data_IF_902768543523
#
_entry.id   IF_902768543523
#
_cell.length_a   1.000
_cell.length_b   1.000
_cell.length_c   1.000
_cell.angle_alpha   90.00
_cell.angle_beta   90.00
_cell.angle_gamma   90.00
#
_symmetry.space_group_name_H-M   'P 1'
#
loop_
_entity.id
_entity.type
_entity.pdbx_description
1 polymer ?
#
# COMPACT_ATOMS: atom_id res chain seq x y z
N UNK A 1 -1.73 -27.62 13.18
CA UNK A 1 -1.56 -27.87 11.67
C UNK A 1 0.03 -26.75 11.82
N UNK A 2 1.31 -27.21 11.16
CA UNK A 2 2.53 -26.67 11.18
C UNK A 2 2.17 -25.18 10.48
N UNK A 3 1.74 -24.43 9.61
CA UNK A 3 1.27 -23.27 9.56
C UNK A 3 1.23 -22.70 10.81
N UNK A 4 0.38 -22.49 11.92
CA UNK A 4 -0.40 -21.82 13.18
C UNK A 4 1.03 -21.56 13.93
N UNK A 5 2.08 -22.52 14.12
CA UNK A 5 2.93 -22.32 14.60
C UNK A 5 4.17 -21.14 14.30
N UNK A 6 3.86 -20.37 13.31
CA UNK A 6 4.67 -19.39 12.27
C UNK A 6 3.60 -18.49 12.16
N UNK A 7 2.50 -18.65 12.17
CA UNK A 7 1.32 -17.80 11.97
C UNK A 7 0.09 -17.97 12.81
N UNK A 8 0.21 -18.04 14.07
CA UNK A 8 -1.32 -18.20 15.36
C UNK A 8 -2.34 -17.33 14.87
N UNK A 9 -1.96 -16.74 13.91
CA UNK A 9 -3.47 -15.99 13.82
C UNK A 9 -3.47 -15.87 12.18
N UNK A 10 -3.60 -17.52 11.58
CA UNK A 10 -3.51 -17.45 10.34
C UNK A 10 -5.13 -17.88 10.57
N UNK A 11 -6.35 -16.92 9.74
CA UNK A 11 -7.70 -17.75 9.36
C UNK A 11 -7.78 -18.33 8.25
N UNK A 12 -8.54 -19.61 7.98
CA UNK A 12 -8.59 -19.66 6.82
C UNK A 12 -9.76 -19.09 5.80
N UNK A 13 -10.82 -18.26 6.50
CA UNK A 13 -11.36 -17.62 5.68
C UNK A 13 -11.97 -16.24 6.30
N UNK A 14 -11.76 -14.96 5.23
CA UNK A 14 -11.61 -14.03 5.55
C UNK A 14 -12.81 -13.31 6.79
N UNK A 15 -13.90 -14.30 7.01
CA UNK A 15 -15.19 -14.18 8.10
C UNK A 15 -14.79 -14.49 9.76
N UNK A 16 -13.73 -14.73 9.34
CA UNK A 16 -13.52 -15.55 11.21
C UNK A 16 -12.35 -14.17 11.55
N UNK A 17 -12.04 -13.09 10.77
CA UNK A 17 -11.13 -11.86 10.81
C UNK A 17 -11.88 -10.95 12.17
N UNK A 18 -13.12 -10.88 11.91
CA UNK A 18 -13.93 -10.23 13.17
C UNK A 18 -13.57 -10.54 14.50
N UNK A 19 -13.54 -11.59 14.95
CA UNK A 19 -12.87 -12.28 16.23
C UNK A 19 -11.41 -11.54 16.51
N UNK A 20 -10.90 -10.67 15.66
CA UNK A 20 -9.53 -10.09 15.63
C UNK A 20 -9.81 -8.90 16.21
N UNK A 21 -10.68 -8.03 16.28
CA UNK A 21 -11.22 -6.33 16.46
C UNK A 21 -10.57 -6.11 17.59
N UNK A 22 -11.39 -6.75 18.79
CA UNK A 22 -11.29 -6.94 20.07
C UNK A 22 -9.62 -6.60 20.30
N UNK A 23 -8.96 -7.94 20.09
CA UNK A 23 -7.26 -7.88 20.18
C UNK A 23 -6.38 -6.67 19.42
N UNK A 24 -6.62 -6.47 18.62
CA UNK A 24 -6.14 -5.16 17.65
C UNK A 24 -6.04 -4.02 17.92
N UNK A 25 -7.71 -3.71 18.85
CA UNK A 25 -8.16 -2.49 19.47
C UNK A 25 -7.25 -2.31 20.99
N UNK A 26 -7.60 -3.38 21.31
CA UNK A 26 -6.35 -3.66 22.82
C UNK A 26 -5.12 -3.17 22.93
N UNK A 27 -3.83 -4.03 21.55
CA UNK A 27 -2.56 -3.72 21.68
C UNK A 27 -2.34 -2.20 20.91
N UNK A 28 -3.48 -1.42 20.65
CA UNK A 28 -3.00 -0.55 20.21
C UNK A 28 -2.60 0.76 20.99
N UNK A 29 -1.22 1.43 20.58
CA UNK A 29 -0.28 2.31 22.00
C UNK A 29 -0.03 3.62 20.99
N UNK A 30 -0.52 3.87 20.39
CA UNK A 30 0.22 5.05 19.38
C UNK A 30 -1.11 6.17 19.55
N UNK A 31 -0.57 7.38 19.26
CA UNK A 31 -1.28 8.65 18.89
C UNK A 31 -2.21 8.41 17.25
N UNK A 32 -3.48 8.24 17.81
CA UNK A 32 -4.69 7.99 16.57
C UNK A 32 -4.36 9.31 15.94
N UNK A 33 -5.00 10.05 16.88
CA UNK A 33 -5.06 11.52 16.26
C UNK A 33 -3.69 12.15 15.56
N UNK A 34 -2.94 11.57 15.90
CA UNK A 34 -1.57 12.51 14.98
C UNK A 34 -1.45 11.81 13.90
N UNK A 35 -1.36 10.03 14.07
CA UNK A 35 -1.47 9.69 12.60
C UNK A 35 -2.21 9.95 11.34
N UNK A 36 -3.40 10.38 11.96
CA UNK A 36 -4.74 10.72 11.45
C UNK A 36 -4.00 12.05 10.67
N UNK A 37 -3.72 12.87 11.33
CA UNK A 37 -3.38 14.23 10.99
C UNK A 37 -2.38 14.21 10.21
N UNK A 38 -1.39 13.68 10.17
CA UNK A 38 0.06 12.91 9.12
C UNK A 38 -0.56 12.54 8.06
N UNK A 39 -1.70 11.56 8.02
CA UNK A 39 -1.85 11.14 6.74
C UNK A 39 -2.32 11.76 6.07
N UNK A 40 -3.71 12.99 6.45
CA UNK A 40 -4.68 13.88 5.94
C UNK A 40 -3.82 15.22 5.07
N UNK A 41 -2.64 15.37 5.85
CA UNK A 41 -1.59 16.25 5.23
C UNK A 41 -0.94 15.52 3.81
N UNK A 42 -0.10 14.70 4.34
CA UNK A 42 0.08 14.17 3.17
C UNK A 42 -0.65 13.84 1.29
N UNK A 43 -1.86 12.99 1.83
CA UNK A 43 -2.63 12.86 1.19
C UNK A 43 -3.71 14.01 0.31
N UNK A 44 -3.78 15.21 0.89
CA UNK A 44 -3.94 16.11 0.64
C UNK A 44 -3.12 16.95 -0.11
N UNK A 45 -1.80 17.10 0.12
CA UNK A 45 -0.77 17.04 -0.57
C UNK A 45 -0.46 16.52 -2.30
N UNK A 46 -0.76 15.38 -1.89
CA UNK A 46 -1.22 15.02 -3.26
C UNK A 46 -1.89 14.57 -3.92
N UNK A 47 -3.05 15.69 -3.69
CA UNK A 47 -4.51 15.75 -4.36
C UNK A 47 -5.67 14.65 -4.00
N UNK A 48 -5.61 13.69 -2.95
CA UNK A 48 -6.31 12.43 -3.08
C UNK A 48 -8.25 12.88 -3.11
N UNK A 49 -8.82 12.35 -2.93
CA UNK A 49 -10.34 12.38 -3.32
C UNK A 49 -10.62 11.88 -1.93
N UNK A 50 -12.01 12.35 -2.24
CA UNK A 50 -13.06 12.24 -1.02
C UNK A 50 -13.42 10.97 -0.22
N UNK A 51 -13.01 9.69 -0.64
CA UNK A 51 -13.43 8.95 -0.18
C UNK A 51 -11.72 8.40 0.44
N UNK A 52 -10.45 8.44 0.23
CA UNK A 52 -9.26 8.58 0.97
C UNK A 52 -9.56 9.52 1.79
N UNK A 53 -9.98 11.09 2.47
CA UNK A 53 -10.15 11.21 3.20
C UNK A 53 -11.28 11.21 4.55
N UNK A 54 -12.33 10.27 4.04
CA UNK A 54 -13.38 10.06 4.66
C UNK A 54 -12.57 8.32 5.54
N UNK A 55 -12.32 7.83 4.61
CA UNK A 55 -11.22 7.01 5.07
C UNK A 55 -10.26 7.25 6.02
N UNK A 56 -9.64 7.78 6.02
CA UNK A 56 -9.14 8.45 7.12
C UNK A 56 -9.37 9.55 8.59
N UNK A 57 -10.69 10.32 8.01
CA UNK A 57 -11.73 10.31 9.03
C UNK A 57 -12.33 9.40 9.95
N UNK A 58 -12.51 8.11 9.09
CA UNK A 58 -12.95 6.68 9.95
C UNK A 58 -11.68 6.38 10.60
N UNK A 59 -10.50 6.30 10.38
CA UNK A 59 -9.54 5.49 11.00
C UNK A 59 -9.56 6.49 12.36
N UNK A 60 -9.77 7.62 12.80
CA UNK A 60 -9.55 8.63 13.35
C UNK A 60 -10.43 7.57 14.61
N UNK A 61 -11.59 7.16 14.26
CA UNK A 61 -12.44 6.01 15.35
C UNK A 61 -11.46 5.38 16.22
N UNK A 62 -11.36 5.08 17.21
CA UNK A 62 -11.23 4.27 18.29
C UNK A 62 -11.72 2.87 17.97
N UNK A 63 -12.62 2.67 17.09
CA UNK A 63 -13.53 1.31 17.01
C UNK A 63 -12.84 0.71 15.59
N UNK A 64 -12.07 1.74 15.39
CA UNK A 64 -11.74 1.21 13.41
C UNK A 64 -10.70 0.36 13.96
N UNK A 65 -10.46 -0.14 12.89
CA UNK A 65 -9.23 -1.09 12.46
C UNK A 65 -8.75 -0.95 11.09
N UNK A 66 -7.33 -1.12 10.51
CA UNK A 66 -6.78 -0.81 9.21
C UNK A 66 -6.77 -2.15 8.28
N UNK A 67 -6.94 -2.55 7.34
CA UNK A 67 -6.65 -3.72 6.28
C UNK A 67 -5.25 -2.81 5.55
N UNK A 68 -4.55 -3.78 6.72
CA UNK A 68 -2.85 -3.21 5.48
C UNK A 68 -2.47 -4.00 4.70
N UNK A 69 -1.71 -3.45 3.55
CA UNK A 69 -0.70 -4.86 2.58
C UNK A 69 0.20 -2.98 2.20
N UNK A 70 1.35 -3.62 1.39
CA UNK A 70 2.12 -2.55 0.82
C UNK A 70 2.63 -3.34 -0.37
N UNK A 71 3.58 -2.23 -0.61
CA UNK A 71 5.03 -2.93 -1.68
C UNK A 71 5.43 -1.74 -1.82
N UNK A 72 7.22 -1.80 -2.75
CA UNK A 72 7.72 -0.66 -2.82
C UNK A 72 7.21 0.19 -4.16
N UNK A 73 7.79 1.12 -3.92
CA UNK A 73 7.22 1.93 -5.16
C UNK A 73 7.72 1.92 -6.66
N UNK A 74 7.10 0.75 -6.90
CA UNK A 74 7.77 0.45 -8.83
C UNK A 74 7.50 1.46 -9.80
N UNK A 75 8.23 1.80 -10.81
CA UNK A 75 7.71 2.42 -11.55
C UNK A 75 6.04 2.20 -12.20
N UNK A 76 5.85 2.89 -12.76
CA UNK A 76 4.61 2.69 -13.30
C UNK A 76 3.73 2.08 -12.12
N UNK A 77 3.63 1.57 -11.08
CA UNK A 77 3.05 0.89 -10.02
C UNK A 77 3.54 -0.50 -10.23
N UNK A 78 5.09 -0.82 -10.52
CA UNK A 78 5.62 -1.78 -10.89
C UNK A 78 5.03 -3.10 -11.15
N UNK A 79 4.92 -4.46 -10.88
CA UNK A 79 4.09 -5.81 -11.06
C UNK A 79 2.88 -5.60 -10.55
N UNK A 80 1.90 -6.06 -12.05
CA UNK A 80 0.49 -6.24 -11.44
C UNK A 80 -0.22 -6.70 -9.98
N UNK A 81 0.47 -7.54 -9.30
CA UNK A 81 0.27 -8.18 -7.79
C UNK A 81 0.20 -6.38 -7.20
N UNK A 82 0.43 -5.55 -7.22
CA UNK A 82 0.80 -4.45 -6.02
C UNK A 82 -0.64 -3.70 -6.33
N UNK A 83 -1.06 -3.53 -7.96
CA UNK A 83 -3.12 -3.37 -7.79
C UNK A 83 -3.77 -4.33 -7.14
N UNK A 84 -3.58 -6.07 -7.21
CA UNK A 84 -3.82 -6.74 -6.50
C UNK A 84 -4.22 -6.67 -5.35
N UNK A 85 -2.92 -6.75 -4.65
CA UNK A 85 -2.56 -5.54 -3.03
C UNK A 85 -3.86 -5.36 -2.66
N UNK A 86 -3.90 -3.55 -2.97
CA UNK A 86 -4.14 -2.73 -2.97
C UNK A 86 -5.79 -3.22 -2.63
N UNK A 87 -6.03 -3.62 -4.23
CA UNK A 87 -7.63 -4.00 -4.32
C UNK A 87 -8.34 -5.46 -3.39
N UNK A 88 -7.33 -5.96 -2.97
CA UNK A 88 -7.81 -7.07 -1.82
C UNK A 88 -7.74 -6.11 -0.47
N UNK A 89 -7.19 -5.60 0.11
CA UNK A 89 -7.26 -4.57 1.18
C UNK A 89 -8.46 -3.66 0.93
N UNK A 90 -8.65 -3.08 0.02
CA UNK A 90 -10.50 -2.52 -0.41
C UNK A 90 -11.33 -3.09 0.04
N UNK A 91 -11.25 -4.50 -0.87
CA UNK A 91 -12.27 -5.37 -0.81
C UNK A 91 -12.85 -6.11 0.88
N UNK A 92 -11.83 -6.65 1.49
CA UNK A 92 -11.41 -7.14 2.63
C UNK A 92 -12.17 -5.87 3.25
N UNK A 93 -11.44 -4.90 3.72
CA UNK A 93 -11.65 -3.16 4.53
C UNK A 93 -13.22 -3.14 4.56
N UNK A 94 -14.12 -3.47 2.98
CA UNK A 94 -15.38 -3.01 2.35
C UNK A 94 -16.50 -4.82 3.31
N UNK A 95 -15.83 -5.77 3.01
CA UNK A 95 -16.30 -7.12 3.71
C UNK A 95 -16.63 -6.96 5.00
N UNK A 96 -15.51 -6.42 5.62
CA UNK A 96 -15.49 -5.96 7.44
C UNK A 96 -16.52 -5.20 7.55
N UNK A 97 -16.45 -4.54 7.33
CA UNK A 97 -17.58 -3.35 7.47
C UNK A 97 -19.18 -3.40 7.09
N UNK A 98 -19.16 -4.34 6.43
CA UNK A 98 -20.34 -4.99 5.94
C UNK A 98 -20.66 -5.81 7.11
N UNK A 99 -20.26 -6.29 8.14
CA UNK A 99 -20.54 -6.80 8.97
C UNK A 99 -20.12 -6.56 10.27
N UNK A 100 -19.94 -5.03 10.45
CA UNK A 100 -20.17 -4.36 11.56
C UNK A 100 -18.76 -4.42 12.06
N UNK A 101 -17.37 -4.61 11.86
CA UNK A 101 -16.66 -3.91 11.81
C UNK A 101 -15.95 -2.65 11.20
N UNK A 102 -15.78 -1.81 11.96
CA UNK A 102 -15.80 -0.62 10.93
C UNK A 102 -14.10 -0.59 10.58
N UNK A 103 -13.71 -0.91 8.80
CA UNK A 103 -12.21 -1.12 8.43
C UNK A 103 -12.19 -0.47 7.52
N UNK A 104 -10.80 0.63 7.57
CA UNK A 104 -10.01 1.06 6.37
C UNK A 104 -8.65 0.63 5.65
N UNK A 105 -9.42 0.62 4.20
CA UNK A 105 -7.81 -0.33 3.74
C UNK A 105 -6.75 0.89 3.48
N UNK A 106 -5.57 0.11 3.78
CA UNK A 106 -4.07 1.12 4.26
C UNK A 106 -3.07 0.18 2.86
N UNK A 107 -2.80 1.38 2.42
CA UNK A 107 -1.53 0.51 1.06
C UNK A 107 -0.37 1.38 2.12
N UNK A 108 0.77 0.69 2.44
CA UNK A 108 2.22 1.21 2.54
C UNK A 108 2.72 1.17 1.07
N UNK A 109 3.45 2.34 1.11
CA UNK A 109 4.18 2.24 0.49
C UNK A 109 5.68 2.03 1.06
N UNK A 110 6.40 1.25 0.74
CA UNK A 110 8.05 0.92 1.32
C UNK A 110 8.89 1.96 0.25
N UNK A 111 8.91 3.50 0.67
CA UNK A 111 9.58 4.46 0.47
C UNK A 111 11.18 4.81 0.75
N UNK A 112 11.10 4.08 2.09
CA UNK A 112 12.77 3.19 2.81
C UNK A 112 13.25 2.60 2.03
N UNK A 113 13.29 1.74 1.26
CA UNK A 113 14.01 0.91 0.43
C UNK A 113 14.89 1.56 -0.53
N UNK A 114 16.07 0.92 -0.42
CA UNK A 114 17.20 1.01 -1.34
C UNK A 114 17.33 0.11 -2.50
N UNK A 115 16.61 -1.15 -2.50
CA UNK A 115 16.65 -1.50 -3.73
C UNK A 115 15.54 -0.93 -5.55
N UNK A 116 16.79 0.15 -5.44
CA UNK A 116 16.79 0.44 -7.03
C UNK A 116 16.55 -0.25 -8.36
N UNK A 117 17.33 -1.54 -8.37
CA UNK A 117 16.98 -2.12 -9.37
C UNK A 117 15.68 -2.88 -9.49
N UNK A 118 15.35 -2.83 -8.25
CA UNK A 118 13.76 -3.78 -8.66
C UNK A 118 12.63 -2.45 -9.06
N UNK A 119 12.81 -1.30 -8.25
CA UNK A 119 11.89 -0.46 -8.83
C UNK A 119 12.18 0.26 -9.87
N UNK A 120 13.12 0.76 -10.57
CA UNK A 120 13.53 1.17 -11.91
C UNK A 120 12.74 0.86 -12.90
N UNK A 121 12.08 -0.58 -12.84
CA UNK A 121 11.76 -1.20 -14.40
C UNK A 121 10.35 -1.20 -14.55
N UNK A 122 8.97 -1.38 -15.45
CA UNK A 122 8.13 -1.58 -15.71
C UNK A 122 8.09 -2.82 -16.92
N UNK A 123 7.35 -3.65 -16.82
CA UNK A 123 6.91 -4.63 -17.89
C UNK A 123 5.74 -4.38 -18.49
N UNK A 124 5.73 -3.89 -19.63
CA UNK A 124 3.94 -4.34 -20.28
C UNK A 124 3.47 -5.26 -20.95
N UNK A 125 2.27 -5.52 -21.53
CA UNK A 125 2.30 -6.40 -22.41
C UNK A 125 1.79 -5.64 -24.06
N UNK A 126 2.99 -5.21 -24.84
CA UNK A 126 2.27 -4.62 -25.95
C UNK A 126 1.34 -4.87 -27.08
N UNK A 127 0.94 -4.07 -27.84
CA UNK A 127 -0.49 -4.39 -28.63
C UNK A 127 -0.19 -5.88 -29.46
N UNK A 128 1.16 -6.12 -30.08
CA UNK A 128 1.99 -7.47 -30.58
C UNK A 128 1.35 -8.52 -29.54
N UNK A 129 1.41 -8.21 -28.09
CA UNK A 129 1.19 -9.29 -27.67
C UNK A 129 2.52 -10.00 -26.76
N UNK A 130 3.73 -8.95 -27.32
CA UNK A 130 4.88 -9.36 -26.89
C UNK A 130 5.43 -8.22 -25.14
N UNK A 131 6.22 -9.05 -24.56
CA UNK A 131 6.62 -7.89 -23.22
C UNK A 131 7.53 -7.08 -23.62
N UNK A 132 7.38 -5.35 -23.43
CA UNK A 132 7.86 -4.41 -23.63
C UNK A 132 8.44 -3.65 -22.31
N UNK A 133 9.60 -3.67 -21.98
CA UNK A 133 10.15 -3.52 -20.68
C UNK A 133 10.38 -1.70 -20.98
N UNK A 134 10.07 -0.43 -19.89
CA UNK A 134 10.76 0.32 -19.98
C UNK A 134 11.43 0.77 -18.18
N UNK A 135 12.39 1.14 -18.64
CA UNK A 135 13.05 1.47 -17.25
C UNK A 135 13.87 3.11 -17.41
N UNK A 136 14.03 3.39 -16.54
CA UNK A 136 14.59 4.50 -15.82
C UNK A 136 15.88 4.54 -15.45
N UNK A 137 16.97 5.91 -16.06
CA UNK A 137 18.18 5.47 -15.66
C UNK A 137 18.95 5.18 -14.59
N UNK A 138 20.18 4.21 -14.27
CA UNK A 138 20.79 4.31 -12.90
C UNK A 138 21.16 5.30 -12.09
N UNK A 139 21.51 6.22 -13.20
CA UNK A 139 22.07 7.54 -12.53
C UNK A 139 21.18 8.71 -11.71
N UNK A 140 20.25 8.47 -11.96
CA UNK A 140 18.92 9.20 -10.73
C UNK A 140 19.30 8.65 -9.75
N UNK A 141 19.82 7.40 -9.41
CA UNK A 141 19.46 6.83 -7.84
C UNK A 141 21.43 6.67 -7.72
N UNK A 142 21.73 7.93 -6.50
CA UNK A 142 22.76 7.84 -5.85
C UNK A 142 22.62 6.23 -5.04
N UNK A 143 24.28 5.84 -4.55
CA UNK A 143 23.70 4.55 -3.68
C UNK A 143 24.06 4.88 -2.23
N UNK A 144 22.40 4.37 -1.70
CA UNK A 144 22.27 4.10 -0.03
C UNK A 144 21.05 5.24 -0.17
N UNK A 145 20.57 6.03 -1.13
CA UNK A 145 19.69 6.72 -1.40
C UNK A 145 18.21 5.91 -1.07
N UNK A 146 16.90 6.28 -0.45
CA UNK A 146 15.57 5.62 -0.39
C UNK A 146 15.30 6.04 -1.76
N UNK A 147 14.49 4.80 -2.38
CA UNK A 147 13.51 4.67 -3.53
C UNK A 147 12.54 6.20 -3.71
N UNK A 148 12.09 6.21 -2.54
CA UNK A 148 11.09 7.58 -2.44
C UNK A 148 11.70 8.68 -2.44
N UNK A 149 12.93 9.10 -2.60
CA UNK A 149 13.58 10.54 -2.08
C UNK A 149 14.00 10.56 -3.80
N UNK A 150 13.84 9.60 -4.77
CA UNK A 150 14.76 10.07 -6.18
C UNK A 150 13.61 10.41 -6.88
N UNK A 151 14.17 11.67 -7.61
CA UNK A 151 13.07 12.47 -8.58
C UNK A 151 14.05 12.32 -9.45
N UNK A 152 12.40 11.77 -10.45
CA UNK A 152 12.63 11.17 -12.10
C UNK A 152 12.71 13.08 -12.60
N UNK A 153 13.35 13.24 -13.63
CA UNK A 153 13.98 13.99 -14.71
C UNK A 153 12.79 13.83 -16.00
N UNK A 154 13.63 14.58 -16.85
CA UNK A 154 12.79 14.82 -18.33
C UNK A 154 13.30 13.21 -19.00
N UNK A 155 14.14 12.34 -18.65
CA UNK A 155 14.39 10.97 -19.13
C UNK A 155 13.31 10.51 -18.84
N UNK A 156 12.48 10.26 -18.11
CA UNK A 156 11.36 9.61 -17.88
C UNK A 156 10.27 9.36 -19.20
N UNK A 157 10.81 10.94 -20.13
CA UNK A 157 9.97 11.00 -21.37
C UNK A 157 10.21 10.00 -22.21
N UNK A 158 11.96 9.31 -22.49
CA UNK A 158 12.43 8.34 -22.77
C UNK A 158 11.53 7.31 -22.86
N UNK A 159 11.35 7.17 -21.70
CA UNK A 159 10.58 5.58 -20.90
C UNK A 159 9.24 5.63 -22.00
N UNK A 160 8.53 6.49 -22.01
CA UNK A 160 7.11 6.73 -22.37
C UNK A 160 6.97 6.55 -23.82
N UNK A 161 7.94 7.31 -24.61
CA UNK A 161 7.69 6.90 -25.87
C UNK A 161 7.84 5.87 -26.88
#
# INVERSE_FOLDING_TARGET
TALRRFYPEAVRFHYELDGRRRRVLDTYTTDRAALCDALADSNESWGAGRETLDNIKRLRSSDSVAVVTGQQVGLFTGPLYTLYKALSAVKLAACLSARGTEAVPVFWMATEDHDWEEVQRAEVIACDGRLAGASVPGELHAEGRQVGGVTLDESIEQTIN
#
